data_IF_498130583486
#
_entry.id   IF_498130583486
#
_cell.length_a   1.000
_cell.length_b   1.000
_cell.length_c   1.000
_cell.angle_alpha   90.00
_cell.angle_beta   90.00
_cell.angle_gamma   90.00
#
_symmetry.space_group_name_H-M   'P 1'
#
loop_
_entity.id
_entity.type
_entity.pdbx_description
1 polymer ?
#
# COMPACT_ATOMS: atom_id res chain seq x y z
N UNK A 1 -26.05 -7.29 26.74
CA UNK A 1 -25.39 -5.94 27.05
C UNK A 1 -25.99 -5.09 25.70
N UNK A 2 -24.93 -4.96 24.77
CA UNK A 2 -25.57 -4.07 23.81
C UNK A 2 -26.16 -4.13 23.13
N UNK A 3 -27.08 -5.30 23.31
CA UNK A 3 -28.33 -6.17 22.58
C UNK A 3 -29.73 -5.49 23.39
N UNK A 4 -29.66 -4.91 24.98
CA UNK A 4 -30.51 -4.66 25.78
C UNK A 4 -30.22 -2.57 25.53
N UNK A 5 -29.91 -2.31 25.15
CA UNK A 5 -29.83 -1.03 25.06
C UNK A 5 -31.37 -0.13 23.98
N UNK A 6 -31.61 0.89 24.75
CA UNK A 6 -32.26 1.62 23.81
C UNK A 6 -32.01 2.10 22.73
N UNK A 7 -32.41 2.12 21.24
CA UNK A 7 -32.23 2.64 20.44
C UNK A 7 -31.19 3.92 20.38
N UNK A 8 -31.54 4.86 21.13
CA UNK A 8 -31.18 6.21 21.10
C UNK A 8 -29.83 5.90 21.85
N UNK A 9 -29.42 5.54 22.65
CA UNK A 9 -28.03 4.67 23.74
C UNK A 9 -27.23 4.43 22.17
N UNK A 10 -27.60 3.45 21.60
CA UNK A 10 -27.40 2.46 20.34
C UNK A 10 -26.42 3.53 19.54
N UNK A 11 -27.41 4.47 19.00
CA UNK A 11 -27.20 5.56 18.20
C UNK A 11 -26.12 6.51 18.56
N UNK A 12 -26.17 6.88 19.55
CA UNK A 12 -25.32 7.45 20.59
C UNK A 12 -23.62 6.24 20.55
N UNK A 13 -23.67 5.35 20.67
CA UNK A 13 -22.59 4.96 20.71
C UNK A 13 -21.65 4.49 19.09
N UNK A 14 -22.75 4.42 18.26
CA UNK A 14 -22.23 4.19 16.90
C UNK A 14 -21.80 5.25 16.36
N UNK A 15 -22.18 6.82 16.94
CA UNK A 15 -22.07 8.16 16.22
C UNK A 15 -20.54 8.11 16.60
N UNK A 16 -19.88 7.35 17.49
CA UNK A 16 -18.08 7.40 17.68
C UNK A 16 -17.40 6.26 17.04
N UNK A 17 -18.53 5.36 16.39
CA UNK A 17 -17.06 4.40 15.60
C UNK A 17 -17.26 4.64 14.51
N UNK A 18 -15.82 4.27 13.96
CA UNK A 18 -15.32 4.43 12.42
C UNK A 18 -16.25 3.67 11.34
N UNK A 19 -16.73 3.23 10.53
CA UNK A 19 -17.59 2.44 9.22
C UNK A 19 -17.08 1.09 9.64
N UNK A 20 -15.83 0.52 9.11
CA UNK A 20 -15.42 -0.54 9.90
C UNK A 20 -15.54 -1.33 10.88
N UNK A 21 -15.63 -0.57 12.17
CA UNK A 21 -16.49 -1.06 13.26
C UNK A 21 -17.86 -1.20 13.91
N UNK A 22 -18.75 -0.09 13.24
CA UNK A 22 -19.75 -0.61 13.03
C UNK A 22 -20.12 -1.52 12.10
N UNK A 23 -19.58 -1.78 11.09
CA UNK A 23 -19.67 -3.22 10.24
C UNK A 23 -19.47 -4.31 10.74
N UNK A 24 -17.78 -4.47 11.56
CA UNK A 24 -17.51 -5.29 12.22
C UNK A 24 -18.85 -5.99 13.44
N UNK A 25 -19.19 -4.56 14.00
CA UNK A 25 -20.52 -5.05 15.26
C UNK A 25 -21.67 -5.47 14.37
N UNK A 26 -22.16 -5.32 13.34
CA UNK A 26 -22.94 -6.07 12.60
C UNK A 26 -23.13 -7.29 12.22
N UNK A 27 -21.79 -7.73 11.98
CA UNK A 27 -21.31 -9.17 11.65
C UNK A 27 -21.17 -10.22 13.41
N UNK A 28 -20.72 -9.67 14.27
CA UNK A 28 -20.54 -10.23 15.65
C UNK A 28 -21.83 -10.26 16.40
N UNK A 29 -23.11 -8.72 16.16
CA UNK A 29 -23.68 -8.73 17.36
C UNK A 29 -25.44 -8.99 16.12
N UNK A 30 -25.63 -10.34 15.33
CA UNK A 30 -26.65 -10.38 13.97
C UNK A 30 -28.00 -9.49 14.90
N UNK A 31 -28.39 -9.19 16.08
CA UNK A 31 -29.95 -9.09 16.32
C UNK A 31 -29.18 -7.26 16.72
N UNK A 32 -28.26 -7.01 16.22
CA UNK A 32 -28.23 -5.18 15.94
C UNK A 32 -28.16 -4.77 14.59
N UNK A 33 -27.99 -5.96 13.70
CA UNK A 33 -27.45 -5.87 12.29
C UNK A 33 -29.18 -4.59 11.71
N UNK A 34 -30.30 -4.77 12.13
CA UNK A 34 -30.54 -3.78 11.49
C UNK A 34 -30.47 -2.52 12.00
N UNK A 35 -30.65 -2.03 13.40
CA UNK A 35 -29.86 -1.19 13.37
C UNK A 35 -28.97 -0.35 13.02
N UNK A 36 -27.75 -1.27 13.50
CA UNK A 36 -26.39 -0.47 12.43
C UNK A 36 -26.84 -0.11 10.99
N UNK A 37 -27.09 -1.66 10.03
CA UNK A 37 -27.11 -0.81 8.75
C UNK A 37 -28.21 0.52 8.59
N UNK A 38 -29.35 0.72 9.40
CA UNK A 38 -29.90 2.10 8.69
C UNK A 38 -28.80 3.04 9.69
N UNK A 39 -28.07 2.69 10.31
CA UNK A 39 -27.13 3.84 10.77
C UNK A 39 -26.09 4.18 9.57
N UNK A 40 -25.05 3.10 9.07
CA UNK A 40 -24.41 3.03 8.20
C UNK A 40 -24.99 3.74 7.07
N UNK A 41 -26.53 3.78 6.99
CA UNK A 41 -27.04 3.92 5.91
C UNK A 41 -27.08 5.58 5.35
N UNK A 42 -27.47 6.37 7.04
CA UNK A 42 -27.40 7.46 7.10
C UNK A 42 -26.31 8.35 7.37
N UNK A 43 -25.19 7.76 8.12
CA UNK A 43 -24.06 8.46 8.50
C UNK A 43 -23.03 8.01 6.83
N UNK A 44 -22.88 6.84 6.27
CA UNK A 44 -22.27 6.14 5.74
C UNK A 44 -22.44 5.98 4.54
N UNK A 45 -23.16 6.94 3.70
CA UNK A 45 -24.13 6.25 2.55
C UNK A 45 -22.98 5.66 0.98
N UNK A 46 -22.49 6.65 1.18
CA UNK A 46 -21.14 5.89 0.14
C UNK A 46 -20.49 4.53 0.03
N UNK A 47 -19.73 4.81 1.81
CA UNK A 47 -18.80 3.58 1.88
C UNK A 47 -19.63 2.32 2.13
N UNK A 48 -21.00 2.53 2.61
CA UNK A 48 -22.16 1.05 2.63
C UNK A 48 -22.49 0.50 0.77
N UNK A 49 -22.68 1.74 0.10
CA UNK A 49 -22.92 1.45 -1.37
C UNK A 49 -21.54 1.11 -1.93
N UNK A 50 -20.26 0.78 -1.83
CA UNK A 50 -19.20 0.17 -2.30
C UNK A 50 -19.41 -0.92 -1.31
N UNK A 51 -19.50 -0.92 -0.10
CA UNK A 51 -19.02 -2.52 0.35
C UNK A 51 -20.15 -3.51 0.12
N UNK A 52 -21.65 -2.82 -0.03
CA UNK A 52 -22.53 -3.86 -0.86
C UNK A 52 -21.86 -4.24 -2.30
N UNK A 53 -21.41 -3.53 -2.98
CA UNK A 53 -20.75 -3.63 -4.66
C UNK A 53 -19.64 -4.55 -4.61
N UNK A 54 -18.68 -4.34 -3.11
CA UNK A 54 -17.78 -5.19 -3.08
C UNK A 54 -17.87 -6.97 -2.40
N UNK A 55 -19.22 -6.88 -1.62
CA UNK A 55 -19.64 -8.24 -1.46
C UNK A 55 -19.95 -8.95 -2.34
N UNK A 56 -20.80 -8.04 -3.66
CA UNK A 56 -21.24 -8.70 -4.63
C UNK A 56 -20.30 -9.07 -5.56
N UNK A 57 -19.26 -8.37 -6.02
CA UNK A 57 -17.73 -9.13 -6.27
C UNK A 57 -16.94 -9.94 -5.74
N UNK A 58 -17.35 -10.29 -4.85
CA UNK A 58 -16.51 -11.38 -4.02
C UNK A 58 -17.36 -12.63 -4.28
N UNK A 59 -19.14 -12.85 -4.77
CA UNK A 59 -19.79 -13.66 -4.57
C UNK A 59 -19.21 -14.17 -6.08
N UNK A 60 -19.38 -13.31 -6.87
CA UNK A 60 -19.25 -13.41 -8.27
C UNK A 60 -18.31 -14.23 -9.27
N UNK A 61 -17.02 -14.09 -8.96
CA UNK A 61 -16.37 -15.30 -9.27
C UNK A 61 -15.96 -14.86 -10.32
N UNK A 62 -15.27 -13.54 -10.41
CA UNK A 62 -14.53 -12.80 -11.89
C UNK A 62 -15.66 -12.47 -12.84
N UNK A 63 -16.48 -13.28 -13.00
CA UNK A 63 -17.77 -12.80 -14.52
C UNK A 63 -17.96 -11.22 -14.98
N UNK A 64 -18.40 -10.42 -13.65
CA UNK A 64 -18.77 -9.05 -13.47
C UNK A 64 -17.66 -8.14 -13.05
N UNK A 65 -16.11 -8.32 -13.19
CA UNK A 65 -15.44 -7.56 -12.70
C UNK A 65 -15.30 -5.61 -13.52
N UNK A 66 -16.22 -6.22 -14.85
CA UNK A 66 -16.15 -4.89 -15.59
C UNK A 66 -17.23 -4.26 -15.35
N UNK A 67 -18.65 -4.91 -14.85
CA UNK A 67 -19.62 -3.96 -14.54
C UNK A 67 -19.27 -3.32 -13.18
N UNK A 68 -18.50 -3.99 -12.17
CA UNK A 68 -18.81 -3.77 -10.90
C UNK A 68 -17.39 -2.30 -10.65
N UNK A 69 -16.56 -2.55 -11.43
CA UNK A 69 -15.10 -1.22 -11.80
C UNK A 69 -15.93 -0.19 -12.39
N UNK A 70 -16.79 -0.81 -13.45
CA UNK A 70 -18.05 0.65 -13.97
C UNK A 70 -19.11 0.97 -12.66
N UNK A 71 -19.82 0.60 -11.90
CA UNK A 71 -20.66 0.91 -10.87
C UNK A 71 -20.12 0.94 -10.01
N UNK A 72 -18.72 1.20 -9.63
CA UNK A 72 -17.69 1.58 -8.54
C UNK A 72 -17.83 3.08 -8.86
N UNK A 73 -17.07 3.51 -10.04
CA UNK A 73 -16.80 4.95 -10.76
C UNK A 73 -18.17 5.39 -10.82
N UNK A 74 -19.03 4.88 -10.96
CA UNK A 74 -19.89 5.74 -11.43
C UNK A 74 -21.05 6.26 -10.06
N UNK A 75 -20.94 5.19 -9.57
CA UNK A 75 -21.29 6.11 -8.02
C UNK A 75 -20.44 7.01 -7.41
N UNK A 76 -19.39 7.33 -7.60
CA UNK A 76 -18.63 8.56 -7.74
C UNK A 76 -18.88 9.80 -8.10
N UNK A 77 -19.10 9.46 -9.76
CA UNK A 77 -19.64 10.30 -10.50
C UNK A 77 -20.93 10.32 -10.11
N UNK A 78 -22.05 9.86 -9.64
CA UNK A 78 -23.53 10.52 -9.13
C UNK A 78 -23.04 11.20 -7.93
N UNK A 79 -22.48 11.34 -7.51
CA UNK A 79 -22.20 12.05 -6.08
C UNK A 79 -21.75 14.07 -6.91
N UNK A 80 -20.41 13.59 -7.52
CA UNK A 80 -19.86 14.65 -7.99
C UNK A 80 -20.68 15.23 -9.24
N UNK A 81 -21.46 14.75 -9.65
CA UNK A 81 -22.17 15.52 -11.38
C UNK A 81 -22.78 16.50 -10.68
N UNK A 82 -23.49 16.59 -9.56
CA UNK A 82 -24.65 17.63 -9.01
C UNK A 82 -23.71 18.78 -8.21
N UNK A 83 -22.61 18.75 -8.04
CA UNK A 83 -21.94 19.65 -7.19
C UNK A 83 -21.69 20.91 -8.23
N UNK A 84 -21.34 22.26 -7.72
CA UNK A 84 -20.75 23.21 -8.04
C UNK A 84 -19.06 23.11 -9.08
N UNK A 85 -18.60 22.70 -9.83
CA UNK A 85 -17.38 22.86 -10.37
C UNK A 85 -16.15 22.49 -9.71
N UNK A 86 -16.26 23.69 -8.97
CA UNK A 86 -14.98 24.13 -8.05
C UNK A 86 -14.86 23.10 -7.20
N UNK A 87 -15.90 22.44 -6.74
CA UNK A 87 -15.81 20.88 -5.78
C UNK A 87 -15.40 19.70 -6.60
N UNK A 88 -16.00 19.52 -7.77
CA UNK A 88 -15.43 18.51 -8.08
C UNK A 88 -14.38 17.87 -8.03
N UNK A 89 -13.31 18.13 -7.70
CA UNK A 89 -11.97 17.21 -8.13
C UNK A 89 -11.50 17.18 -6.71
N UNK A 90 -12.46 17.89 -5.42
CA UNK A 90 -12.11 17.49 -3.97
C UNK A 90 -12.88 16.57 -3.47
N UNK A 91 -14.33 17.01 -4.22
CA UNK A 91 -15.50 15.62 -3.53
C UNK A 91 -14.89 14.16 -4.47
N UNK A 92 -14.87 14.17 -5.94
CA UNK A 92 -13.82 13.59 -6.72
C UNK A 92 -12.87 12.24 -5.93
N UNK A 93 -11.69 12.83 -5.19
CA UNK A 93 -10.21 12.77 -4.76
C UNK A 93 -10.96 12.14 -3.31
N UNK A 94 -12.07 12.72 -2.81
CA UNK A 94 -12.62 12.31 -1.54
C UNK A 94 -13.00 10.56 -0.84
N UNK A 95 -13.56 10.74 -2.29
CA UNK A 95 -14.71 9.54 -2.91
C UNK A 95 -13.92 8.37 -3.19
N UNK A 96 -12.51 8.91 -3.75
CA UNK A 96 -12.52 7.76 -4.27
C UNK A 96 -10.84 7.50 -3.29
N UNK A 97 -10.54 7.71 -2.70
CA UNK A 97 -9.71 7.57 -1.39
C UNK A 97 -10.52 7.01 -0.03
N UNK A 98 -12.00 7.10 -0.36
CA UNK A 98 -12.44 6.16 1.06
C UNK A 98 -12.76 4.67 -0.08
N UNK A 99 -12.90 4.65 -1.43
CA UNK A 99 -13.45 3.27 -2.38
C UNK A 99 -11.61 2.59 -2.26
N UNK A 100 -10.53 3.35 -2.47
CA UNK A 100 -9.62 2.58 -2.42
C UNK A 100 -8.83 2.30 -0.82
N UNK A 101 -9.35 3.19 0.38
CA UNK A 101 -8.97 2.57 1.72
C UNK A 101 -9.80 1.49 2.08
N UNK A 102 -11.31 1.24 1.66
CA UNK A 102 -12.21 0.00 1.68
C UNK A 102 -11.65 -1.31 0.92
N UNK A 103 -11.16 -0.80 -0.21
CA UNK A 103 -10.13 -2.32 -0.90
C UNK A 103 -9.33 -2.61 -0.43
N UNK A 104 -8.29 -1.73 0.04
CA UNK A 104 -7.25 -2.17 1.12
C UNK A 104 -7.39 -2.65 2.29
N UNK A 105 -8.83 -2.46 2.82
CA UNK A 105 -9.03 -3.12 3.95
C UNK A 105 -9.55 -4.59 3.98
N UNK A 106 -10.63 -4.80 2.53
CA UNK A 106 -11.29 -6.29 2.35
C UNK A 106 -10.12 -6.76 2.02
N UNK A 107 -8.64 -6.42 1.22
CA UNK A 107 -7.60 -7.15 0.59
C UNK A 107 -6.67 -7.31 1.84
N UNK A 108 -6.54 -6.72 3.11
CA UNK A 108 -5.88 -7.27 4.97
C UNK A 108 -6.59 -8.33 5.27
N UNK A 109 -8.04 -8.02 5.38
CA UNK A 109 -9.23 -9.13 6.11
C UNK A 109 -9.04 -10.48 5.63
N UNK A 110 -9.35 -10.19 4.41
CA UNK A 110 -10.04 -12.04 3.55
C UNK A 110 -8.95 -12.72 2.88
N UNK A 111 -8.49 -13.44 3.21
CA UNK A 111 -6.96 -14.40 2.70
C UNK A 111 -7.67 -14.60 1.09
N UNK A 112 -6.40 -14.68 0.49
CA UNK A 112 -6.71 -15.27 -1.12
C UNK A 112 -7.57 -14.51 -2.06
N UNK A 113 -7.64 -13.08 -1.79
CA UNK A 113 -8.44 -12.07 -2.68
C UNK A 113 -7.39 -10.95 -3.39
N UNK A 114 -6.26 -11.36 -3.28
CA UNK A 114 -5.43 -9.54 -3.87
C UNK A 114 -4.88 -10.23 -4.65
N UNK A 115 -5.19 -10.76 -6.21
CA UNK A 115 -5.63 -11.04 -7.08
C UNK A 115 -6.77 -10.27 -8.16
N UNK A 116 -7.99 -11.09 -7.23
CA UNK A 116 -8.93 -10.50 -7.63
C UNK A 116 -8.98 -8.83 -7.31
N UNK A 117 -9.09 -8.51 -6.27
CA UNK A 117 -9.16 -6.96 -5.62
C UNK A 117 -7.99 -6.28 -6.97
N UNK A 118 -6.52 -6.62 -7.15
CA UNK A 118 -5.81 -5.80 -7.81
C UNK A 118 -6.42 -6.04 -9.46
N UNK A 119 -7.16 -6.81 -9.74
CA UNK A 119 -7.93 -6.94 -11.28
C UNK A 119 -8.79 -6.08 -11.35
N UNK A 120 -9.53 -5.75 -9.88
CA UNK A 120 -10.54 -4.86 -9.74
C UNK A 120 -10.18 -3.40 -10.11
N UNK A 121 -9.29 -3.18 -8.83
CA UNK A 121 -8.65 -1.65 -9.24
C UNK A 121 -7.73 -1.29 -10.82
N UNK A 122 -7.06 -2.15 -11.51
CA UNK A 122 -6.61 -2.18 -12.48
C UNK A 122 -7.88 -2.17 -13.74
N UNK A 123 -8.75 -2.65 -13.29
CA UNK A 123 -10.01 -2.20 -14.24
C UNK A 123 -10.70 -0.94 -14.47
N UNK A 124 -10.71 -0.21 -12.77
CA UNK A 124 -11.22 0.84 -12.23
C UNK A 124 -10.07 1.89 -13.34
N UNK A 125 -9.05 1.87 -13.07
CA UNK A 125 -8.07 2.70 -13.27
C UNK A 125 -8.36 2.35 -15.28
N UNK A 126 -8.44 1.33 -15.68
CA UNK A 126 -8.36 1.38 -17.36
C UNK A 126 -9.86 2.31 -17.82
N UNK A 127 -11.07 1.76 -17.10
CA UNK A 127 -11.97 2.48 -17.41
C UNK A 127 -12.24 4.26 -17.00
N UNK A 128 -11.45 4.70 -16.38
CA UNK A 128 -10.88 5.98 -15.90
C UNK A 128 -10.17 6.58 -16.81
N UNK A 129 -9.10 5.83 -17.60
CA UNK A 129 -8.08 6.41 -18.44
C UNK A 129 -8.76 6.63 -19.97
N UNK A 130 -10.00 5.65 -19.72
CA UNK A 130 -10.37 5.89 -21.15
C UNK A 130 -11.85 6.21 -21.12
N UNK A 131 -12.46 6.77 -20.34
CA UNK A 131 -13.52 7.60 -20.01
C UNK A 131 -13.48 8.95 -20.06
N UNK A 132 -13.88 9.73 -21.16
CA UNK A 132 -13.83 11.17 -20.90
C UNK A 132 -14.38 12.40 -19.79
N UNK A 133 -15.76 11.63 -20.30
CA UNK A 133 -16.71 12.05 -19.14
C UNK A 133 -16.39 11.88 -17.09
N UNK A 134 -15.28 10.83 -17.10
CA UNK A 134 -15.56 10.15 -15.79
C UNK A 134 -13.97 11.56 -15.72
N UNK A 135 -13.65 11.59 -16.09
CA UNK A 135 -12.05 12.33 -16.40
C UNK A 135 -12.17 13.69 -15.74
N UNK A 136 -12.91 14.55 -16.75
CA UNK A 136 -13.44 15.59 -16.70
C UNK A 136 -13.78 16.84 -15.28
N UNK A 137 -14.55 15.57 -14.56
CA UNK A 137 -15.11 15.27 -13.13
C UNK A 137 -14.01 15.39 -12.00
N UNK A 138 -12.81 14.31 -12.27
CA UNK A 138 -12.30 14.74 -11.23
C UNK A 138 -10.99 15.78 -11.47
N UNK A 139 -10.06 16.21 -12.57
CA UNK A 139 -9.59 16.90 -13.21
C UNK A 139 -9.94 17.33 -14.92
N UNK A 140 -10.67 18.69 -14.36
CA UNK A 140 -10.92 19.12 -15.83
C UNK A 140 -9.72 19.71 -16.99
N UNK A 141 -8.65 19.92 -16.19
CA UNK A 141 -7.27 20.17 -16.99
C UNK A 141 -6.52 18.64 -17.46
N UNK A 142 -6.95 17.58 -17.42
CA UNK A 142 -6.02 16.59 -17.43
C UNK A 142 -6.47 16.62 -19.41
N UNK A 143 -4.66 16.58 -19.55
CA UNK A 143 -3.95 16.18 -21.25
C UNK A 143 -3.67 14.96 -21.38
N UNK A 144 -3.97 13.92 -21.13
CA UNK A 144 -3.15 12.96 -21.68
C UNK A 144 -1.71 12.43 -22.24
N UNK A 145 -1.12 13.64 -22.54
CA UNK A 145 0.15 13.53 -23.19
C UNK A 145 1.25 14.55 -22.37
N UNK A 146 0.27 15.48 -21.25
CA UNK A 146 1.19 16.53 -20.66
C UNK A 146 1.08 16.94 -19.33
N UNK A 147 0.63 15.94 -18.59
CA UNK A 147 0.70 15.85 -17.12
C UNK A 147 2.01 15.54 -17.15
N UNK A 148 2.77 15.91 -15.88
CA UNK A 148 3.90 15.37 -14.87
C UNK A 148 3.64 14.69 -14.10
N UNK A 149 2.82 14.76 -13.50
CA UNK A 149 1.99 13.49 -12.31
C UNK A 149 0.57 13.16 -12.75
N UNK A 150 0.18 12.05 -13.70
CA UNK A 150 -1.10 11.68 -14.34
C UNK A 150 -1.60 11.25 -12.76
N UNK A 151 -2.70 11.89 -12.76
CA UNK A 151 -4.16 11.66 -11.85
C UNK A 151 -4.85 10.73 -12.42
N UNK A 152 -4.64 8.91 -11.70
CA UNK A 152 -5.12 7.68 -11.93
C UNK A 152 -5.85 7.08 -10.64
N UNK A 153 -7.03 6.25 -10.60
CA UNK A 153 -7.35 5.59 -9.71
C UNK A 153 -6.52 4.43 -9.52
N UNK A 154 -5.98 4.20 -8.22
CA UNK A 154 -5.46 2.76 -7.81
C UNK A 154 -3.74 3.04 -8.06
N UNK A 155 -3.25 4.24 -7.98
CA UNK A 155 -1.76 4.32 -8.83
C UNK A 155 -0.94 3.41 -7.51
N UNK A 156 0.17 2.97 -7.96
CA UNK A 156 0.93 2.41 -6.86
C UNK A 156 1.86 3.51 -5.34
N UNK A 157 1.98 4.65 -6.53
CA UNK A 157 2.48 5.57 -5.23
C UNK A 157 1.59 6.44 -4.10
N UNK A 158 0.22 5.75 -4.48
CA UNK A 158 -0.94 6.09 -3.28
C UNK A 158 -1.18 4.82 -2.58
N UNK A 159 -0.31 3.93 -2.19
CA UNK A 159 -0.12 3.02 -1.58
C UNK A 159 0.89 2.55 -0.83
N UNK A 160 2.40 3.44 -1.28
CA UNK A 160 3.71 3.07 -0.73
C UNK A 160 3.99 3.30 0.91
N UNK A 161 2.64 4.62 1.41
CA UNK A 161 2.56 4.63 2.55
C UNK A 161 2.23 3.70 3.77
N UNK A 162 1.66 2.48 3.30
CA UNK A 162 1.50 1.16 3.68
C UNK A 162 2.09 0.03 3.11
N UNK A 163 2.99 0.35 2.56
CA UNK A 163 4.01 -0.33 2.04
C UNK A 163 5.39 0.03 3.37
N UNK A 164 5.53 0.86 3.37
CA UNK A 164 6.57 1.52 4.66
C UNK A 164 6.39 1.07 6.10
N UNK A 165 4.55 1.37 6.30
CA UNK A 165 3.89 0.77 7.44
C UNK A 165 4.76 -0.65 7.70
N UNK A 166 4.20 -1.79 6.39
CA UNK A 166 4.50 -3.04 6.46
C UNK A 166 6.05 -3.29 6.61
N UNK A 167 6.76 -2.67 6.35
CA UNK A 167 8.27 -2.60 6.26
C UNK A 167 8.90 -2.11 7.57
N UNK A 168 8.19 -1.09 8.03
CA UNK A 168 8.76 -0.75 9.68
C UNK A 168 7.96 -1.94 10.97
N UNK A 169 6.72 -2.30 10.35
CA UNK A 169 6.55 -3.61 11.38
C UNK A 169 7.47 -4.68 11.30
N UNK A 170 7.89 -5.13 10.29
CA UNK A 170 8.69 -6.03 9.74
C UNK A 170 10.30 -5.79 10.98
N UNK A 171 10.56 -4.63 10.73
CA UNK A 171 12.03 -4.22 11.34
C UNK A 171 11.59 -4.42 13.07
N UNK A 172 10.98 -3.96 13.31
CA UNK A 172 10.55 -4.18 14.83
C UNK A 172 10.35 -5.69 15.18
N UNK A 173 9.99 -6.60 14.80
CA UNK A 173 9.45 -7.81 14.66
C UNK A 173 11.13 -8.78 14.71
N UNK A 174 11.92 -8.54 13.79
CA UNK A 174 13.31 -8.79 14.02
C UNK A 174 13.90 -8.74 15.03
N UNK A 175 13.47 -7.11 15.56
CA UNK A 175 14.36 -6.37 16.53
C UNK A 175 14.63 -7.25 18.05
N UNK A 176 13.16 -7.92 18.38
CA UNK A 176 12.62 -8.42 19.25
C UNK A 176 12.86 -9.86 19.64
N UNK A 177 14.17 -10.31 20.57
CA UNK A 177 14.92 -11.25 20.90
C UNK A 177 13.84 -12.16 21.42
N UNK A 178 12.50 -12.72 20.55
CA UNK A 178 12.07 -13.81 21.03
C UNK A 178 12.05 -15.11 20.65
N UNK A 179 12.30 -16.01 21.25
CA UNK A 179 13.04 -17.39 20.68
C UNK A 179 12.43 -18.21 19.85
N UNK A 180 10.84 -17.89 19.70
CA UNK A 180 10.41 -18.94 18.84
C UNK A 180 9.16 -17.79 18.14
N UNK A 181 9.35 -17.73 16.81
CA UNK A 181 8.02 -16.56 16.63
C UNK A 181 7.00 -17.45 15.91
N UNK A 182 7.45 -18.62 15.72
CA UNK A 182 6.20 -19.73 15.25
C UNK A 182 4.79 -20.00 16.05
N UNK A 183 4.80 -19.77 17.38
CA UNK A 183 4.13 -19.96 18.21
C UNK A 183 2.86 -18.85 18.42
N UNK A 184 2.85 -17.45 18.15
CA UNK A 184 2.29 -16.41 18.32
C UNK A 184 2.17 -16.41 17.26
N UNK A 185 0.58 -16.47 17.21
CA UNK A 185 -0.87 -16.05 16.48
C UNK A 185 -0.90 -15.25 15.88
N UNK A 186 -0.35 -13.82 16.55
CA UNK A 186 -0.55 -12.85 16.01
C UNK A 186 0.37 -12.37 15.16
N UNK A 187 1.61 -12.40 15.43
CA UNK A 187 2.93 -12.32 14.50
C UNK A 187 2.69 -13.03 12.93
N UNK A 188 2.12 -14.54 13.17
CA UNK A 188 1.39 -15.02 11.95
C UNK A 188 0.28 -14.58 11.00
N UNK A 189 -0.54 -13.60 11.64
CA UNK A 189 -1.58 -12.67 11.19
C UNK A 189 -0.79 -11.74 10.82
N UNK A 190 0.11 -11.04 11.37
CA UNK A 190 0.33 -9.64 10.78
C UNK A 190 1.11 -10.22 9.31
N UNK A 191 2.34 -11.37 9.60
CA UNK A 191 2.87 -11.84 8.63
C UNK A 191 2.09 -12.13 7.51
N UNK A 192 0.84 -12.85 7.50
CA UNK A 192 0.40 -12.73 6.29
C UNK A 192 -0.65 -11.60 5.90
N UNK A 193 -0.95 -10.93 6.76
CA UNK A 193 -1.92 -9.42 6.15
C UNK A 193 -0.36 -8.39 5.14
N UNK A 194 0.62 -8.44 5.91
CA UNK A 194 2.08 -7.99 5.22
C UNK A 194 2.16 -8.34 3.77
N UNK A 195 1.90 -9.89 3.57
CA UNK A 195 2.25 -10.70 2.60
C UNK A 195 0.95 -10.90 1.54
N UNK A 196 -0.40 -10.66 1.75
CA UNK A 196 -1.48 -10.45 1.10
C UNK A 196 -1.04 -8.78 0.44
N UNK A 197 -0.77 -8.13 0.97
CA UNK A 197 -0.68 -6.62 0.64
C UNK A 197 0.42 -6.42 -0.40
N UNK A 198 1.39 -7.39 0.17
CA UNK A 198 3.10 -6.91 -0.80
C UNK A 198 2.43 -7.71 -2.32
N UNK A 199 1.79 -8.79 -2.26
CA UNK A 199 0.82 -9.29 -3.60
C UNK A 199 0.11 -8.91 -4.60
N UNK A 200 -1.37 -8.08 -3.63
CA UNK A 200 -1.53 -7.22 -4.34
C UNK A 200 -0.98 -5.38 -4.82
N UNK A 201 -0.03 -5.20 -3.97
CA UNK A 201 0.44 -3.65 -4.59
C UNK A 201 1.62 -3.88 -5.61
N UNK A 202 1.81 -5.70 -5.71
CA UNK A 202 3.23 -5.89 -6.94
C UNK A 202 2.43 -5.77 -8.22
N UNK A 203 0.90 -6.29 -7.87
CA UNK A 203 -0.08 -6.20 -9.51
C UNK A 203 -0.41 -5.10 -9.82
N UNK A 204 -0.34 -4.06 -9.01
CA UNK A 204 -1.11 -2.71 -9.43
C UNK A 204 -0.02 -2.04 -10.27
N UNK A 205 1.25 -2.93 -10.15
CA UNK A 205 2.44 -2.00 -11.17
C UNK A 205 2.37 -2.49 -12.37
N UNK A 206 1.55 -3.75 -12.73
CA UNK A 206 0.73 -3.77 -14.19
C UNK A 206 0.93 -2.30 -15.09
N UNK A 207 1.44 -2.80 -15.78
CA UNK A 207 1.52 -1.10 -17.01
C UNK A 207 -0.29 -1.38 -17.85
N UNK A 208 -0.76 -0.09 -17.17
CA UNK A 208 -2.14 0.01 -17.52
C UNK A 208 -2.24 1.10 -18.68
N UNK A 209 -1.02 1.49 -18.89
CA UNK A 209 -1.06 2.92 -20.02
C UNK A 209 0.53 3.15 -20.17
N UNK A 210 1.09 3.26 -21.15
CA UNK A 210 2.61 3.73 -21.72
C UNK A 210 2.78 5.32 -20.80
N UNK A 211 1.61 5.64 -20.11
CA UNK A 211 1.82 7.37 -19.74
C UNK A 211 2.00 6.81 -18.17
N UNK A 212 1.78 5.89 -18.00
CA UNK A 212 2.27 5.33 -16.13
C UNK A 212 3.51 4.82 -15.76
N UNK A 213 4.00 4.12 -17.06
CA UNK A 213 5.21 3.70 -17.38
C UNK A 213 6.41 3.92 -16.42
N UNK A 214 6.89 5.12 -16.73
CA UNK A 214 8.00 5.78 -16.67
C UNK A 214 8.03 6.22 -14.97
N UNK A 215 6.56 6.31 -14.02
CA UNK A 215 6.58 6.73 -12.87
C UNK A 215 6.45 5.71 -12.11
N UNK A 216 5.98 4.34 -12.86
CA UNK A 216 5.65 3.07 -11.82
C UNK A 216 6.99 2.30 -11.37
N UNK A 217 8.21 2.77 -12.66
CA UNK A 217 9.12 2.07 -12.22
C UNK A 217 10.71 3.10 -11.12
N UNK A 218 10.02 4.54 -11.10
CA UNK A 218 11.03 5.09 -9.74
C UNK A 218 10.24 4.51 -8.78
N UNK A 219 8.80 4.33 -8.52
CA UNK A 219 7.93 4.32 -7.23
C UNK A 219 8.15 2.48 -6.57
N UNK A 220 8.56 1.43 -7.87
CA UNK A 220 9.08 0.38 -7.57
C UNK A 220 10.33 0.46 -6.82
N UNK A 221 11.25 1.43 -7.67
CA UNK A 221 12.92 1.42 -7.21
C UNK A 221 12.88 1.77 -5.73
N UNK A 222 11.85 2.73 -5.19
CA UNK A 222 11.70 3.30 -3.97
C UNK A 222 11.24 2.28 -2.70
N UNK A 223 10.07 1.34 -3.56
CA UNK A 223 9.81 0.07 -2.61
C UNK A 223 10.98 -0.57 -2.06
N UNK A 224 11.28 -0.67 -3.47
CA UNK A 224 12.65 -2.28 -3.03
C UNK A 224 13.76 -1.52 -2.34
N UNK A 225 13.89 -0.50 -2.26
CA UNK A 225 14.90 -0.38 -1.09
C UNK A 225 14.43 -0.10 0.42
N UNK A 226 13.18 0.55 0.63
CA UNK A 226 12.49 0.34 1.65
C UNK A 226 12.45 -0.94 1.89
N UNK A 227 12.22 -2.09 1.85
CA UNK A 227 11.97 -3.25 2.32
C UNK A 227 13.42 -4.00 2.21
N UNK A 228 14.37 -3.54 1.04
CA UNK A 228 16.09 -4.01 1.74
C UNK A 228 16.77 -3.53 2.81
N UNK A 229 16.63 -2.27 3.42
CA UNK A 229 16.35 -1.43 4.47
C UNK A 229 15.94 -2.12 5.67
N UNK A 230 14.91 -2.29 5.45
CA UNK A 230 13.59 -2.79 6.92
C UNK A 230 14.51 -4.42 6.90
N UNK A 231 15.34 -4.96 6.39
CA UNK A 231 15.51 -6.50 5.74
C UNK A 231 14.09 -7.68 5.27
N UNK A 232 13.17 -6.96 4.32
CA UNK A 232 12.06 -8.00 4.55
C UNK A 232 12.34 -8.65 3.31
N UNK A 233 12.88 -9.63 2.86
CA UNK A 233 13.11 -9.98 1.94
C UNK A 233 12.69 -10.95 0.97
N UNK A 234 11.87 -11.18 2.18
CA UNK A 234 9.85 -12.38 2.06
C UNK A 234 8.86 -10.96 0.97
N UNK A 235 8.11 -9.87 1.48
CA UNK A 235 7.59 -9.81 0.92
C UNK A 235 8.28 -8.94 -0.16
N UNK A 236 9.57 -8.32 -0.46
CA UNK A 236 9.89 -7.64 -1.29
C UNK A 236 10.05 -9.00 -2.67
N UNK A 237 10.51 -10.20 -2.48
CA UNK A 237 10.41 -11.36 -2.93
C UNK A 237 8.76 -11.32 -3.72
N UNK A 238 7.79 -11.22 -2.78
CA UNK A 238 6.31 -11.60 -3.59
C UNK A 238 5.92 -10.38 -4.32
N UNK A 239 6.05 -9.26 -3.57
CA UNK A 239 6.07 -7.64 -4.94
C UNK A 239 6.72 -8.14 -6.33
N UNK A 240 8.10 -7.91 -6.13
CA UNK A 240 8.19 -8.45 -7.40
C UNK A 240 8.27 -9.22 -8.24
N UNK A 241 7.87 -10.58 -7.89
CA UNK A 241 7.16 -11.70 -8.13
C UNK A 241 5.97 -11.40 -9.08
N UNK A 242 4.67 -10.62 -8.16
CA UNK A 242 3.46 -10.21 -8.61
C UNK A 242 3.72 -8.66 -9.48
N UNK A 243 4.91 -7.90 -9.69
CA UNK A 243 4.96 -6.89 -10.37
C UNK A 243 5.59 -7.69 -11.94
N UNK A 244 5.78 -9.28 -11.67
CA UNK A 244 6.47 -9.17 -13.44
C UNK A 244 8.00 -8.84 -13.32
N UNK A 245 8.73 -8.37 -12.62
CA UNK A 245 10.05 -8.24 -12.26
C UNK A 245 10.85 -9.46 -12.22
N UNK A 246 11.88 -9.57 -12.86
CA UNK A 246 13.23 -10.45 -12.71
C UNK A 246 13.71 -9.96 -10.92
N UNK A 247 13.91 -11.13 -10.06
CA UNK A 247 14.55 -10.58 -8.56
C UNK A 247 15.90 -10.88 -9.02
N UNK A 248 16.44 -9.69 -9.30
CA UNK A 248 18.11 -10.12 -9.55
C UNK A 248 18.63 -9.44 -8.12
N UNK A 249 19.16 -10.84 -7.33
CA UNK A 249 19.77 -10.07 -6.48
C UNK A 249 20.92 -9.19 -6.40
N UNK A 250 21.91 -9.37 -7.60
CA UNK A 250 23.34 -9.02 -7.13
C UNK A 250 22.35 -6.96 -8.04
N UNK A 251 21.57 -6.85 -8.53
CA UNK A 251 20.76 -5.42 -8.65
C UNK A 251 20.35 -5.00 -7.68
N UNK A 252 19.46 -5.80 -6.83
CA UNK A 252 18.81 -5.56 -5.89
C UNK A 252 20.24 -5.04 -4.84
N UNK A 253 21.26 -5.53 -4.15
CA UNK A 253 22.49 -5.43 -3.66
C UNK A 253 22.90 -4.02 -3.96
N UNK A 254 23.46 -3.98 -5.16
CA UNK A 254 23.58 -2.94 -5.85
C UNK A 254 23.12 -1.72 -5.53
N UNK A 255 21.67 -1.43 -5.67
CA UNK A 255 20.22 -0.57 -5.53
C UNK A 255 20.54 0.22 -4.06
N UNK A 256 21.05 -0.43 -2.95
CA UNK A 256 20.80 -0.35 -1.45
C UNK A 256 22.72 0.23 -1.37
N UNK A 257 23.43 -0.37 -2.02
CA UNK A 257 25.05 -0.16 -2.01
C UNK A 257 25.00 1.65 -2.32
N UNK A 258 24.09 2.34 -3.63
CA UNK A 258 24.26 2.96 -4.21
C UNK A 258 23.05 4.02 -2.81
N UNK A 259 21.73 4.04 -2.94
CA UNK A 259 20.84 4.70 -2.15
C UNK A 259 21.87 4.74 -0.91
N UNK A 260 22.73 4.22 -0.37
CA UNK A 260 23.27 4.31 1.20
C UNK A 260 24.84 5.32 0.56
N UNK A 261 25.19 5.42 -0.35
CA UNK A 261 26.50 6.17 -0.64
C UNK A 261 25.50 7.71 -1.10
N UNK A 262 24.81 7.38 -1.66
CA UNK A 262 23.73 9.04 -1.57
C UNK A 262 23.63 9.61 -1.02
N UNK A 263 23.13 8.87 0.36
CA UNK A 263 22.57 9.35 1.61
C UNK A 263 24.02 9.91 1.82
N UNK A 264 25.13 9.43 2.04
CA UNK A 264 25.89 9.63 2.96
C UNK A 264 26.55 10.88 2.19
N UNK A 265 27.00 10.80 0.74
CA UNK A 265 27.16 12.35 0.22
C UNK A 265 26.61 13.53 0.69
N UNK A 266 25.09 12.84 1.05
CA UNK A 266 23.86 14.26 1.27
C UNK A 266 24.46 14.88 2.86
N UNK A 267 24.65 13.51 3.10
CA UNK A 267 25.32 13.51 5.25
C UNK A 267 26.64 14.64 5.10
N UNK A 268 27.54 14.51 4.03
CA UNK A 268 28.23 14.90 4.24
C UNK A 268 28.75 16.06 3.60
N UNK A 269 27.66 16.23 2.66
CA UNK A 269 27.14 17.64 1.98
C UNK A 269 26.83 18.52 3.05
N UNK A 270 25.87 18.13 3.80
CA UNK A 270 25.04 18.91 5.09
C UNK A 270 26.28 19.32 6.33
N UNK A 271 26.71 18.18 6.69
CA UNK A 271 27.68 18.44 7.59
C UNK A 271 28.87 19.76 6.78
N UNK A 272 28.85 19.65 5.71
CA UNK A 272 30.19 21.22 5.30
C UNK A 272 29.10 22.18 5.17
N UNK A 273 27.88 22.22 4.68
CA UNK A 273 27.20 23.32 4.72
C UNK A 273 27.31 23.76 6.28
N UNK A 274 26.54 23.00 7.30
CA UNK A 274 26.85 23.37 8.71
C UNK A 274 27.67 24.08 9.04
N UNK A 275 28.62 23.55 8.81
CA UNK A 275 30.55 23.94 9.44
C UNK A 275 30.45 25.61 8.65
N UNK A 276 30.39 25.59 7.11
CA UNK A 276 30.17 26.83 6.29
C UNK A 276 29.81 28.16 6.90
N UNK A 277 28.22 27.10 7.29
CA UNK A 277 26.89 28.78 7.78
C UNK A 277 27.49 28.85 9.17
N UNK A 278 28.13 28.17 10.05
CA UNK A 278 28.23 28.04 11.43
C UNK A 278 29.17 27.77 12.21
N UNK A 279 30.38 28.03 11.94
CA UNK A 279 31.76 27.91 12.31
C UNK A 279 32.26 28.37 13.55
N UNK A 280 31.68 29.13 14.44
CA UNK A 280 31.48 29.26 15.99
C UNK A 280 31.00 28.07 16.90
N UNK A 281 29.61 27.49 16.04
CA UNK A 281 29.34 26.67 16.93
C UNK A 281 29.37 25.38 16.72
N UNK A 282 29.89 25.01 15.39
CA UNK A 282 31.30 23.87 15.46
C UNK A 282 32.09 24.07 16.05
N UNK A 283 33.19 24.82 15.87
CA UNK A 283 33.88 25.71 17.05
C UNK A 283 33.61 24.99 18.60
N UNK A 284 32.67 25.80 19.06
CA UNK A 284 32.16 25.26 20.50
C UNK A 284 32.05 24.07 20.47
N UNK A 285 31.36 23.27 20.28
CA UNK A 285 31.07 21.59 20.20
C UNK A 285 32.54 20.99 19.59
N UNK A 286 33.44 21.08 19.16
CA UNK A 286 34.96 20.81 18.80
C UNK A 286 36.19 21.03 20.80
N UNK A 287 34.94 21.85 21.42
CA UNK A 287 36.26 22.12 22.06
C UNK A 287 35.55 21.74 23.45
N UNK A 288 34.17 21.46 23.35
CA UNK A 288 33.39 20.89 24.44
C UNK A 288 33.67 19.53 25.17
N UNK A 289 33.96 18.40 23.76
CA UNK A 289 34.63 17.54 24.19
C UNK A 289 33.53 16.32 24.60
N UNK A 290 32.19 16.77 23.65
CA UNK A 290 31.21 15.32 23.84
C UNK A 290 31.73 14.45 22.68
N UNK A 291 32.50 13.95 23.03
CA UNK A 291 32.46 12.26 22.38
C UNK A 291 31.44 11.76 21.50
N UNK A 292 31.63 11.75 20.41
CA UNK A 292 30.96 11.11 19.41
C UNK A 292 29.56 10.87 19.47
N UNK A 293 29.19 12.05 19.31
CA UNK A 293 27.54 12.05 18.27
C UNK A 293 27.34 12.42 17.11
N UNK A 294 28.78 12.59 16.32
CA UNK A 294 28.54 12.97 14.84
C UNK A 294 28.93 11.70 14.42
N UNK A 295 28.69 9.96 14.60
CA UNK A 295 28.57 8.91 14.01
C UNK A 295 27.63 8.55 13.47
N UNK A 296 26.97 9.21 12.46
CA UNK A 296 25.51 8.41 11.68
C UNK A 296 25.08 7.32 12.51
N UNK A 297 24.14 6.97 13.06
CA UNK A 297 23.72 6.10 13.89
C UNK A 297 24.16 4.68 13.17
N UNK A 298 24.67 3.86 13.92
CA UNK A 298 25.70 2.64 13.15
C UNK A 298 24.81 1.98 12.25
N UNK A 299 23.40 1.77 12.33
CA UNK A 299 22.54 1.53 11.23
C UNK A 299 22.77 2.14 9.91
N UNK A 300 23.05 3.30 9.56
CA UNK A 300 23.46 3.90 8.37
C UNK A 300 24.61 3.54 7.95
N UNK A 301 25.58 3.36 8.33
CA UNK A 301 26.81 3.08 7.94
C UNK A 301 27.12 2.23 6.69
N UNK A 302 27.85 2.31 6.01
CA UNK A 302 28.04 1.37 4.65
C UNK A 302 28.19 0.30 4.51
N UNK A 303 29.13 -0.15 5.37
CA UNK A 303 29.72 -1.08 6.38
C UNK A 303 28.56 -1.83 6.67
N UNK A 304 27.64 -1.29 7.23
CA UNK A 304 26.79 -2.45 7.58
C UNK A 304 25.90 -3.08 6.31
N UNK A 305 25.70 -2.36 5.31
CA UNK A 305 25.15 -3.27 4.54
C UNK A 305 25.72 -3.93 3.55
N UNK A 306 27.31 -3.74 3.97
CA UNK A 306 28.25 -4.55 2.96
C UNK A 306 27.59 -6.35 3.24
N UNK A 307 27.09 -7.41 1.98
CA UNK A 307 26.99 -8.55 2.64
C UNK A 307 28.37 -8.75 2.67
N UNK A 308 29.25 -9.79 3.79
CA UNK A 308 29.67 -10.60 3.64
C UNK A 308 30.26 -11.75 2.74
N UNK A 309 31.10 -12.17 1.87
CA UNK A 309 31.46 -13.20 1.18
C UNK A 309 30.69 -14.36 1.41
N UNK A 310 30.52 -14.74 2.88
CA UNK A 310 30.33 -16.08 2.98
C UNK A 310 29.02 -16.02 3.25
N UNK A 311 27.87 -14.62 3.54
CA UNK A 311 26.95 -14.96 3.84
C UNK A 311 26.10 -16.00 2.94
N UNK A 312 25.44 -16.74 3.62
CA UNK A 312 24.75 -17.97 3.08
C UNK A 312 23.24 -17.17 2.36
N UNK A 313 23.34 -16.32 1.60
CA UNK A 313 21.88 -16.02 0.35
C UNK A 313 21.14 -17.69 0.50
N UNK A 314 19.91 -17.03 1.21
CA UNK A 314 19.06 -18.79 1.38
C UNK A 314 17.52 -18.05 0.02
N UNK A 315 18.28 -17.96 -1.25
CA UNK A 315 17.47 -17.92 -1.94
C UNK A 315 18.52 -18.89 -3.01
N UNK A 316 18.03 -19.96 -3.12
CA UNK A 316 18.21 -20.70 -4.16
C UNK A 316 17.19 -20.92 -5.29
N UNK A 317 17.46 -19.96 -6.24
CA UNK A 317 16.79 -20.42 -7.43
C UNK A 317 17.04 -21.88 -7.70
N UNK A 318 16.20 -22.96 -7.89
CA UNK A 318 16.31 -24.19 -8.62
C UNK A 318 15.90 -23.85 -9.97
N UNK A 319 16.75 -23.71 -10.65
CA UNK A 319 16.23 -23.77 -12.64
C UNK A 319 16.09 -25.25 -12.59
N UNK A 320 14.53 -25.26 -12.82
CA UNK A 320 13.82 -26.26 -13.50
C UNK A 320 14.04 -26.45 -15.14
N UNK A 321 15.28 -26.91 -15.68
CA UNK A 321 14.93 -27.22 -17.12
C UNK A 321 13.55 -28.18 -17.24
N UNK A 322 12.74 -27.88 -18.56
CA UNK A 322 11.64 -28.20 -19.17
C UNK A 322 11.12 -29.56 -18.73
N UNK A 323 10.02 -29.33 -18.35
CA UNK A 323 8.95 -30.23 -18.33
C UNK A 323 7.77 -30.21 -18.97
N UNK A 324 7.34 -30.77 -19.91
CA UNK A 324 6.40 -31.31 -20.97
C UNK A 324 5.20 -30.78 -19.95
N UNK A 325 4.15 -30.49 -21.11
CA UNK A 325 2.81 -29.87 -20.56
C UNK A 325 2.06 -30.70 -21.10
N UNK A 326 2.19 -32.48 -20.76
CA UNK A 326 1.18 -33.43 -21.32
C UNK A 326 1.49 -34.78 -20.06
N UNK A 327 -0.21 -34.90 -19.67
CA UNK A 327 -0.62 -36.11 -19.39
C UNK A 327 -0.83 -35.95 -17.43
N UNK A 328 -1.65 -35.53 -16.93
CA UNK A 328 -3.32 -36.38 -17.19
C UNK A 328 -4.11 -35.83 -16.00
N UNK A 329 -5.20 -35.64 -17.00
CA UNK A 329 -6.83 -35.83 -16.17
C UNK A 329 -6.92 -36.79 -15.33
N UNK A 330 -6.92 -36.96 -14.39
CA UNK A 330 -8.40 -37.64 -13.44
C UNK A 330 -8.73 -37.40 -11.82
#
# INVERSE_FOLDING_TARGET
MLTDLPAELLYSILDFLEFHDAVSLSFTHRSLQPAVRNFLRSNFAFHEAVYERMLDFERTATDNTDSIAYDLLQLICDIVEPMPNYEHRAIFSEKLDILQNLVVHRVLQIPNCEDHYARLCLRIRHIYLHAPSIRILHDPKYRRRSTKHPLAPFLPRDYTWIWRLHCEESRSLWGQNSVQPWYDTKLLEQRQKRLRFARFFGLLFAITSIYLEAHQHGTLDECIREALVAGDAESLYILATAAQREVDTEEMVMMVQQAGEQLWATLEMAAELEEHFHPDLVASRRQAGEGRADVAPDWLLPTRYQVDDNTIFRLKVRNAPDMDLSTQCL
#
